data_IF_985933776902
#
_entry.id   IF_985933776902
#
_cell.length_a   1.000
_cell.length_b   1.000
_cell.length_c   1.000
_cell.angle_alpha   90.00
_cell.angle_beta   90.00
_cell.angle_gamma   90.00
#
_symmetry.space_group_name_H-M   'P 1'
#
loop_
_entity.id
_entity.type
_entity.pdbx_description
1 polymer ?
#
# COMPACT_ATOMS: atom_id res chain seq x y z
N UNK A 1 -10.06 10.21 -25.92
CA UNK A 1 -10.10 10.35 -24.74
C UNK A 1 -10.49 8.85 -24.16
N UNK A 2 -9.65 8.42 -22.66
CA UNK A 2 -9.90 7.22 -22.32
C UNK A 2 -11.25 6.95 -21.50
N UNK A 3 -12.21 5.96 -21.45
CA UNK A 3 -13.41 5.74 -20.86
C UNK A 3 -12.52 5.57 -19.54
N UNK A 4 -13.22 5.89 -18.26
CA UNK A 4 -13.01 5.58 -17.12
C UNK A 4 -12.89 4.14 -16.65
N UNK A 5 -12.42 3.43 -15.91
CA UNK A 5 -12.50 2.08 -15.25
C UNK A 5 -13.77 2.08 -14.80
N UNK A 6 -14.03 0.60 -15.35
CA UNK A 6 -15.25 0.39 -14.69
C UNK A 6 -15.53 -1.02 -13.80
N UNK A 7 -16.75 -1.30 -12.59
CA UNK A 7 -16.76 -2.19 -11.95
C UNK A 7 -17.71 -3.24 -12.98
N UNK A 8 -17.27 -4.63 -13.05
CA UNK A 8 -17.30 -5.97 -13.91
C UNK A 8 -17.87 -6.76 -12.79
N UNK A 9 -19.11 -7.43 -12.18
CA UNK A 9 -19.58 -8.09 -11.53
C UNK A 9 -18.73 -9.61 -12.11
N UNK A 10 -18.63 -10.10 -11.39
CA UNK A 10 -18.16 -11.54 -11.67
C UNK A 10 -19.19 -12.71 -11.36
N UNK A 11 -19.59 -13.28 -12.54
CA UNK A 11 -21.53 -14.29 -12.63
C UNK A 11 -21.38 -15.44 -12.11
N UNK A 12 -22.04 -16.42 -11.90
CA UNK A 12 -23.19 -16.05 -11.17
C UNK A 12 -23.24 -15.51 -9.40
N UNK A 13 -23.70 -14.07 -8.98
CA UNK A 13 -23.68 -13.83 -7.77
C UNK A 13 -24.77 -14.35 -6.90
N UNK A 14 -24.34 -14.44 -5.74
CA UNK A 14 -25.17 -14.67 -4.67
C UNK A 14 -26.08 -13.75 -4.28
N UNK A 15 -27.51 -14.06 -3.73
CA UNK A 15 -28.52 -12.57 -3.67
C UNK A 15 -28.03 -11.69 -2.56
N UNK A 16 -27.18 -12.46 -1.89
CA UNK A 16 -26.51 -11.67 -0.78
C UNK A 16 -25.44 -10.72 -1.47
N UNK A 17 -24.54 -11.04 -1.77
CA UNK A 17 -23.43 -9.82 -3.05
C UNK A 17 -24.25 -9.56 -3.76
N UNK A 18 -25.54 -9.61 -4.70
CA UNK A 18 -25.48 -8.62 -5.61
C UNK A 18 -26.83 -7.59 -4.96
N UNK A 19 -27.29 -7.80 -3.67
CA UNK A 19 -27.21 -6.69 -2.86
C UNK A 19 -26.50 -5.50 -2.35
N UNK A 20 -25.12 -6.33 -1.91
CA UNK A 20 -23.96 -5.17 -1.94
C UNK A 20 -23.86 -4.25 -2.82
N UNK A 21 -23.68 -5.06 -3.85
CA UNK A 21 -23.17 -4.76 -5.73
C UNK A 21 -24.01 -3.67 -6.06
N UNK A 22 -25.40 -3.35 -5.55
CA UNK A 22 -26.86 -2.75 -6.02
C UNK A 22 -26.30 -1.62 -5.20
N UNK A 23 -25.86 -1.64 -3.95
CA UNK A 23 -25.94 -0.38 -3.02
C UNK A 23 -24.71 0.94 -3.26
N UNK A 24 -23.47 -0.26 -3.53
CA UNK A 24 -22.09 0.41 -4.10
C UNK A 24 -22.11 1.82 -4.54
N UNK A 25 -21.39 2.48 -4.58
CA UNK A 25 -21.18 3.69 -5.23
C UNK A 25 -19.78 3.37 -6.24
N UNK A 26 -19.94 2.83 -7.25
CA UNK A 26 -18.67 2.62 -8.22
C UNK A 26 -18.58 3.50 -9.68
N UNK A 27 -19.55 4.51 -9.64
CA UNK A 27 -18.86 5.64 -10.44
C UNK A 27 -17.73 6.34 -10.55
N UNK A 28 -17.08 5.69 -11.27
CA UNK A 28 -15.51 6.53 -11.42
C UNK A 28 -15.68 8.02 -12.69
N UNK A 29 -16.83 8.22 -12.81
CA UNK A 29 -17.28 9.08 -14.05
C UNK A 29 -16.84 10.36 -14.12
N UNK A 30 -16.59 10.74 -12.73
CA UNK A 30 -16.01 12.19 -12.47
C UNK A 30 -14.52 11.54 -12.75
N UNK A 31 -13.62 11.22 -13.41
CA UNK A 31 -12.07 10.79 -14.48
C UNK A 31 -12.61 11.00 -15.56
N UNK A 32 -13.71 11.12 -16.27
CA UNK A 32 -14.20 11.08 -17.65
C UNK A 32 -13.22 11.91 -17.79
N UNK A 33 -12.62 11.67 -19.72
CA UNK A 33 -11.11 12.67 -19.92
C UNK A 33 -10.47 13.27 -18.97
N UNK A 34 -10.35 12.56 -17.59
CA UNK A 34 -8.89 12.63 -16.98
C UNK A 34 -7.78 11.53 -16.77
N UNK A 35 -6.22 11.23 -16.98
CA UNK A 35 -5.87 10.18 -17.02
C UNK A 35 -5.81 9.77 -15.45
N UNK A 36 -6.49 8.73 -15.38
CA UNK A 36 -6.73 8.01 -13.95
C UNK A 36 -5.99 6.72 -14.20
N UNK A 37 -5.38 6.20 -12.92
CA UNK A 37 -5.07 5.15 -12.98
C UNK A 37 -5.16 4.41 -11.69
N UNK A 38 -5.79 2.99 -11.39
CA UNK A 38 -5.72 2.46 -10.46
C UNK A 38 -4.60 2.18 -9.66
N UNK A 39 -3.69 2.17 -8.19
CA UNK A 39 -2.84 1.61 -8.15
C UNK A 39 -2.73 0.52 -7.37
N UNK A 40 -3.85 0.53 -6.36
CA UNK A 40 -4.62 -0.60 -5.99
C UNK A 40 -5.43 -0.81 -4.98
N UNK A 41 -6.10 -2.17 -4.82
CA UNK A 41 -7.42 -2.44 -4.14
C UNK A 41 -7.55 -3.26 -2.85
N UNK A 42 -7.48 -2.69 -1.65
CA UNK A 42 -7.44 -3.35 0.12
C UNK A 42 -8.19 -2.72 0.71
N UNK A 43 -8.73 -3.46 1.63
CA UNK A 43 -9.32 -3.28 2.45
C UNK A 43 -10.70 -2.55 2.44
N UNK A 44 -11.61 -3.40 1.54
CA UNK A 44 -12.56 -2.41 0.42
C UNK A 44 -12.25 -1.00 -0.26
N UNK A 45 -11.05 -0.53 -0.12
CA UNK A 45 -10.54 0.67 -0.78
C UNK A 45 -10.13 0.80 -1.73
N UNK A 46 -10.35 1.31 -2.86
CA UNK A 46 -9.30 1.46 -3.92
C UNK A 46 -9.10 3.07 -4.35
N UNK A 47 -7.64 2.72 -4.40
CA UNK A 47 -6.54 3.80 -4.98
C UNK A 47 -6.87 4.40 -6.14
N UNK A 48 -7.04 5.51 -6.38
CA UNK A 48 -6.68 5.94 -8.32
C UNK A 48 -6.01 6.98 -7.85
N UNK A 49 -4.83 7.31 -8.88
CA UNK A 49 -4.17 8.25 -9.58
C UNK A 49 -4.81 8.82 -10.19
N UNK A 50 -5.08 10.66 -9.91
CA UNK A 50 -5.42 11.21 -11.54
C UNK A 50 -4.47 12.38 -11.70
N UNK A 51 -4.33 12.00 -12.88
CA UNK A 51 -3.31 13.51 -13.65
C UNK A 51 -4.44 14.43 -14.29
N UNK A 52 -4.07 15.44 -13.46
CA UNK A 52 -4.16 16.89 -13.18
C UNK A 52 -3.00 17.84 -14.07
N UNK A 53 -3.32 18.81 -14.84
CA UNK A 53 -2.03 19.57 -15.30
C UNK A 53 -1.23 20.02 -14.65
N UNK A 54 -0.12 19.12 -14.94
CA UNK A 54 1.03 19.00 -13.91
C UNK A 54 0.90 18.46 -12.88
N UNK A 55 0.06 18.01 -12.14
CA UNK A 55 0.10 17.22 -10.65
C UNK A 55 -0.73 15.73 -11.08
N UNK A 56 0.02 15.21 -10.22
CA UNK A 56 -0.88 13.74 -10.30
C UNK A 56 -1.59 13.95 -8.60
N UNK A 57 -2.94 13.29 -8.35
CA UNK A 57 -3.50 13.29 -6.86
C UNK A 57 -3.93 11.98 -7.22
N UNK A 58 -3.32 11.35 -5.79
CA UNK A 58 -4.16 9.79 -5.10
C UNK A 58 -5.37 10.27 -4.34
N UNK A 59 -6.35 9.50 -4.74
CA UNK A 59 -7.88 9.39 -4.48
C UNK A 59 -8.53 8.28 -3.48
N UNK A 60 -9.04 8.24 -2.67
CA UNK A 60 -9.35 6.79 -1.96
C UNK A 60 -10.92 6.79 -1.96
N UNK A 61 -11.59 5.25 -2.67
CA UNK A 61 -12.64 4.83 -2.81
C UNK A 61 -13.21 4.29 -1.65
N UNK A 62 -13.99 4.05 -1.44
CA UNK A 62 -14.53 2.86 -0.61
C UNK A 62 -15.81 2.56 -1.29
N UNK A 63 -15.54 1.71 -2.45
CA UNK A 63 -16.99 1.76 -2.99
C UNK A 63 -18.28 1.00 -2.16
N UNK A 64 -18.07 0.27 -1.65
CA UNK A 64 -18.88 -0.63 -0.42
C UNK A 64 -19.47 0.28 0.36
N UNK A 65 -18.90 1.23 0.89
CA UNK A 65 -19.42 2.16 2.13
C UNK A 65 -19.27 3.54 1.21
N UNK A 66 -20.79 3.75 0.25
CA UNK A 66 -21.38 5.00 -0.19
C UNK A 66 -21.15 5.90 1.10
N UNK A 67 -21.82 6.06 2.14
CA UNK A 67 -22.06 7.17 2.83
C UNK A 67 -20.23 7.48 3.11
N UNK A 68 -19.23 6.67 3.09
CA UNK A 68 -17.98 7.47 3.35
C UNK A 68 -17.30 8.49 2.37
N UNK A 69 -16.90 9.39 2.39
CA UNK A 69 -16.65 10.61 2.03
C UNK A 69 -15.08 10.02 1.34
N UNK A 70 -15.09 10.32 0.14
CA UNK A 70 -13.55 10.05 -0.78
C UNK A 70 -12.62 10.65 -0.29
N UNK A 71 -11.36 9.85 0.32
CA UNK A 71 -10.43 10.53 1.37
C UNK A 71 -9.23 11.13 -0.13
N UNK A 72 -8.71 12.23 0.16
CA UNK A 72 -7.79 12.76 -0.57
C UNK A 72 -6.18 12.51 0.07
N UNK A 73 -5.47 11.81 -0.44
CA UNK A 73 -4.20 11.54 0.19
C UNK A 73 -3.40 12.94 -0.40
N UNK A 74 -2.87 13.90 0.62
CA UNK A 74 -2.03 14.83 -0.24
C UNK A 74 -0.42 14.28 -0.82
N UNK A 75 0.49 14.86 -1.47
CA UNK A 75 1.62 15.06 -2.05
C UNK A 75 2.34 14.01 -1.21
N UNK A 76 3.03 12.84 -1.40
CA UNK A 76 3.60 11.94 -1.18
C UNK A 76 5.48 12.85 -0.72
N UNK A 77 5.58 12.83 0.61
CA UNK A 77 6.66 13.54 0.82
C UNK A 77 7.86 12.49 0.44
N UNK A 78 9.30 12.98 -0.03
CA UNK A 78 10.38 12.55 -0.16
C UNK A 78 11.23 12.93 0.76
N UNK A 79 11.92 12.22 1.74
CA UNK A 79 12.93 12.47 2.35
C UNK A 79 13.92 12.81 1.81
N UNK A 80 15.35 13.30 2.29
CA UNK A 80 16.34 13.39 2.53
C UNK A 80 17.35 12.25 2.45
N UNK A 81 17.88 12.10 1.09
CA UNK A 81 18.65 10.58 0.94
C UNK A 81 20.08 11.06 1.37
N UNK A 82 20.48 9.79 1.90
CA UNK A 82 22.27 9.81 2.21
C UNK A 82 22.90 9.73 0.23
N UNK A 83 23.84 10.18 0.60
CA UNK A 83 24.87 10.60 -0.63
C UNK A 83 24.86 9.01 -1.08
N UNK A 84 24.34 9.24 -2.59
CA UNK A 84 23.95 8.31 -3.31
C UNK A 84 22.97 7.46 -2.92
N UNK A 85 22.27 7.84 -2.65
CA UNK A 85 20.96 7.00 -1.64
C UNK A 85 20.05 6.98 -2.97
N UNK A 86 19.37 6.16 -3.18
CA UNK A 86 18.23 6.22 -4.54
C UNK A 86 17.10 5.46 -3.78
N UNK A 87 15.74 5.83 -3.99
CA UNK A 87 14.36 5.27 -3.69
C UNK A 87 14.71 3.58 -4.39
N UNK A 88 14.17 2.46 -3.63
CA UNK A 88 14.15 1.41 -4.52
C UNK A 88 12.53 1.23 -4.47
N UNK A 89 11.93 1.45 -3.33
CA UNK A 89 10.65 1.03 -3.25
C UNK A 89 9.46 2.23 -2.56
N UNK A 90 8.56 2.37 -3.03
CA UNK A 90 7.46 3.09 -2.47
C UNK A 90 6.08 2.32 -2.21
N UNK A 91 5.33 2.69 -0.99
CA UNK A 91 4.10 2.32 -1.37
C UNK A 91 3.22 3.22 0.33
N UNK A 92 2.02 2.99 -0.20
CA UNK A 92 0.43 3.60 0.91
C UNK A 92 0.38 2.04 1.18
N UNK A 93 -0.23 1.96 2.69
CA UNK A 93 -0.22 1.12 3.12
C UNK A 93 -1.99 1.61 3.87
N UNK A 94 -2.99 0.77 4.54
CA UNK A 94 -4.06 1.79 5.11
C UNK A 94 -4.72 1.00 6.58
N UNK A 95 -4.99 1.01 7.24
CA UNK A 95 -5.22 0.75 8.42
C UNK A 95 -6.75 1.40 8.70
N UNK A 96 -7.90 -0.03 9.10
CA UNK A 96 -8.91 1.02 9.87
C UNK A 96 -8.55 0.68 11.46
N UNK A 97 -9.29 2.08 11.82
CA UNK A 97 -8.99 2.27 13.19
C UNK A 97 -10.78 2.72 13.61
N UNK A 98 -10.79 2.85 15.06
CA UNK A 98 -12.26 3.40 15.06
C UNK A 98 -12.44 4.64 15.41
N UNK A 99 -11.34 5.82 14.39
CA UNK A 99 -11.98 7.24 14.14
C UNK A 99 -11.87 6.81 12.49
N UNK A 100 -11.27 6.06 12.02
CA UNK A 100 -11.58 6.07 10.41
C UNK A 100 -10.29 5.21 9.78
N UNK A 101 -9.89 5.55 8.56
CA UNK A 101 -8.72 4.89 8.09
C UNK A 101 -7.71 5.83 7.92
N UNK A 102 -6.58 5.11 8.58
CA UNK A 102 -5.40 5.64 8.86
C UNK A 102 -4.04 5.37 7.67
N UNK A 103 -3.41 6.06 6.86
CA UNK A 103 -2.87 5.72 6.20
C UNK A 103 -1.07 6.12 6.35
N UNK A 104 -0.62 5.13 5.99
CA UNK A 104 0.79 4.68 6.33
C UNK A 104 2.22 4.50 4.77
N UNK A 105 3.14 5.60 4.62
CA UNK A 105 3.79 5.86 3.59
C UNK A 105 4.78 5.21 4.01
N UNK A 106 5.29 3.97 3.03
CA UNK A 106 7.01 3.35 3.20
C UNK A 106 7.70 4.59 2.29
N UNK A 107 8.83 4.99 2.44
CA UNK A 107 9.82 4.94 0.87
C UNK A 107 11.37 4.53 1.99
N UNK A 108 11.19 3.23 1.00
CA UNK A 108 12.49 2.59 1.17
C UNK A 108 14.16 3.08 0.11
N UNK A 109 14.84 3.45 1.00
CA UNK A 109 16.00 4.20 0.48
C UNK A 109 17.08 3.01 0.77
N UNK A 110 18.04 2.70 -0.74
CA UNK A 110 18.83 1.82 -1.20
C UNK A 110 20.20 2.48 -1.16
N UNK A 111 21.25 2.23 -0.73
CA UNK A 111 22.79 2.65 -1.32
C UNK A 111 22.92 1.88 -2.75
N UNK A 112 23.76 2.17 -3.81
CA UNK A 112 24.34 1.41 -4.90
C UNK A 112 25.56 1.08 -4.55
N UNK A 113 26.18 1.55 -3.24
CA UNK A 113 28.00 1.26 -3.10
C UNK A 113 27.77 0.02 -2.08
N UNK A 114 26.80 -0.06 -1.05
CA UNK A 114 26.78 -0.73 0.03
C UNK A 114 25.26 -1.23 0.11
N UNK A 115 25.46 -2.45 0.68
CA UNK A 115 23.89 -3.06 1.23
C UNK A 115 23.04 -2.45 1.84
N UNK A 116 23.29 -1.11 2.07
CA UNK A 116 22.60 -0.48 3.32
C UNK A 116 21.07 -0.02 3.09
N UNK A 117 19.97 -0.85 3.48
CA UNK A 117 18.88 -0.22 3.07
C UNK A 117 18.42 0.60 4.47
N UNK A 118 17.55 1.53 4.14
CA UNK A 118 16.89 2.58 5.69
C UNK A 118 15.73 3.03 4.56
N UNK A 119 14.86 2.53 6.02
CA UNK A 119 13.60 2.54 5.08
C UNK A 119 12.81 3.96 6.71
N UNK A 120 12.03 4.98 5.54
CA UNK A 120 11.39 6.21 5.94
C UNK A 120 9.83 5.78 6.09
N UNK A 121 9.06 6.31 7.38
CA UNK A 121 7.56 6.24 7.00
C UNK A 121 6.93 7.04 7.84
N UNK A 122 6.09 7.76 7.14
CA UNK A 122 5.44 8.67 7.60
C UNK A 122 3.75 8.33 7.76
N UNK A 123 3.24 9.01 8.53
CA UNK A 123 1.72 8.34 9.14
C UNK A 123 0.97 9.82 8.51
N UNK A 124 0.04 9.73 7.84
CA UNK A 124 -0.96 10.87 7.59
C UNK A 124 -1.93 11.36 8.62
N UNK A 125 -1.77 12.17 9.23
CA UNK A 125 -2.52 12.75 10.19
C UNK A 125 -3.04 14.60 9.54
N UNK A 126 -4.35 14.29 10.27
CA UNK A 126 -4.91 15.78 9.86
C UNK A 126 -4.63 15.95 8.06
N UNK A 127 -4.37 15.51 7.25
CA UNK A 127 -3.82 16.12 6.08
C UNK A 127 -2.38 16.19 6.28
N UNK A 128 -1.86 16.27 6.84
CA UNK A 128 -0.42 16.13 7.06
C UNK A 128 0.46 14.81 6.89
N UNK A 129 1.37 14.76 6.24
CA UNK A 129 2.45 13.84 6.02
C UNK A 129 3.36 13.87 7.52
N UNK A 130 3.20 13.32 8.58
CA UNK A 130 4.33 13.26 9.53
C UNK A 130 5.32 12.25 9.50
N UNK A 131 6.65 12.31 9.54
CA UNK A 131 7.84 11.56 9.50
C UNK A 131 7.79 11.07 10.95
N UNK A 132 7.70 9.59 10.78
CA UNK A 132 8.27 8.71 11.98
C UNK A 132 9.88 8.54 11.90
N UNK A 133 10.49 8.41 13.06
CA UNK A 133 12.19 8.08 13.12
C UNK A 133 12.34 6.88 11.93
N UNK A 134 13.76 7.11 11.18
CA UNK A 134 13.98 6.20 9.83
C UNK A 134 14.65 5.09 10.56
N UNK A 135 14.25 3.85 9.92
CA UNK A 135 14.78 2.69 10.74
C UNK A 135 15.62 1.95 9.67
N UNK A 136 17.19 1.79 10.22
CA UNK A 136 18.07 1.16 9.62
C UNK A 136 17.43 -0.55 9.28
N UNK A 137 18.36 -1.02 7.93
CA UNK A 137 17.52 -2.44 7.69
C UNK A 137 19.18 -3.22 7.91
N UNK A 138 20.13 -2.35 8.50
CA UNK A 138 21.23 -3.31 9.38
C UNK A 138 21.16 -4.70 9.35
N UNK A 139 21.79 -5.82 8.81
CA UNK A 139 21.86 -7.14 8.26
C UNK A 139 20.63 -7.59 8.08
N UNK A 140 19.65 -7.36 7.71
CA UNK A 140 18.35 -7.87 7.13
C UNK A 140 18.39 -8.45 5.93
N UNK A 141 18.25 -9.14 5.40
CA UNK A 141 17.60 -9.30 3.85
C UNK A 141 17.44 -8.11 3.34
N UNK A 142 17.13 -7.73 1.84
CA UNK A 142 16.74 -6.43 1.32
C UNK A 142 16.03 -7.15 0.78
N UNK A 143 14.91 -5.66 1.08
CA UNK A 143 13.55 -6.02 0.16
C UNK A 143 13.25 -6.85 -1.29
N UNK A 144 12.33 -7.29 -1.80
CA UNK A 144 12.19 -7.02 -3.13
C UNK A 144 12.29 -5.83 -4.41
N UNK A 145 12.54 -6.10 -5.84
CA UNK A 145 12.49 -4.57 -6.54
C UNK A 145 10.80 -4.64 -5.90
N UNK A 146 9.37 -5.15 -6.25
CA UNK A 146 8.42 -4.65 -6.26
C UNK A 146 7.70 -5.92 -5.22
N UNK A 147 7.91 -5.11 -3.80
CA UNK A 147 7.20 -6.09 -2.71
C UNK A 147 5.86 -5.76 -2.36
N UNK A 148 5.23 -6.87 -2.33
CA UNK A 148 3.41 -6.56 -1.88
C UNK A 148 3.41 -6.70 -0.10
N UNK A 149 3.95 -5.26 0.71
CA UNK A 149 3.76 -6.24 2.15
C UNK A 149 2.46 -5.42 2.21
N UNK A 150 2.06 -5.95 3.42
CA UNK A 150 0.66 -6.25 3.87
C UNK A 150 1.20 -5.44 5.53
N UNK A 151 0.21 -4.48 6.02
CA UNK A 151 0.09 -4.52 7.29
C UNK A 151 -0.80 -5.04 7.87
N UNK A 152 -0.47 -5.23 9.25
CA UNK A 152 -1.70 -6.09 10.00
C UNK A 152 -1.84 -5.49 11.48
N UNK A 153 -2.63 -5.01 11.77
CA UNK A 153 -2.15 -4.48 13.62
C UNK A 153 -1.44 -3.18 13.18
N UNK A 154 -0.24 -3.83 14.12
CA UNK A 154 0.53 -2.38 13.99
C UNK A 154 1.86 -3.06 13.53
N UNK A 155 1.79 -3.94 12.73
CA UNK A 155 2.99 -4.82 11.60
C UNK A 155 3.22 -4.70 10.42
N UNK A 156 3.88 -4.26 9.73
CA UNK A 156 4.17 -4.36 8.76
C UNK A 156 5.19 -5.95 7.93
N UNK A 157 4.53 -6.86 6.94
CA UNK A 157 4.93 -7.60 6.71
C UNK A 157 5.47 -7.31 5.39
N UNK A 158 6.88 -8.09 4.52
CA UNK A 158 7.36 -7.63 3.69
C UNK A 158 7.83 -8.87 3.01
N UNK A 159 7.90 -9.43 1.77
CA UNK A 159 8.43 -9.98 1.37
C UNK A 159 10.09 -9.58 1.03
N UNK A 160 11.30 -10.40 1.42
CA UNK A 160 12.69 -9.88 1.00
C UNK A 160 13.37 -11.41 1.04
N UNK A 161 14.89 -11.01 0.39
CA UNK A 161 15.49 -12.17 -0.29
C UNK A 161 14.38 -13.15 -0.94
N UNK A 162 15.80 -14.43 -0.88
CA UNK A 162 14.93 -15.40 -1.65
C UNK A 162 14.09 -16.41 -0.47
N UNK A 163 13.89 -16.22 0.50
CA UNK A 163 12.98 -17.50 1.82
C UNK A 163 12.93 -16.53 2.57
N UNK A 164 12.57 -14.87 2.57
CA UNK A 164 12.37 -14.48 4.07
C UNK A 164 10.99 -13.57 3.94
N UNK A 165 10.30 -13.26 5.12
CA UNK A 165 9.62 -11.72 5.34
C UNK A 165 10.39 -11.17 6.51
N UNK A 166 10.93 -10.28 6.09
CA UNK A 166 10.61 -8.92 6.86
C UNK A 166 9.66 -8.42 7.71
N UNK A 167 9.47 -8.55 8.77
CA UNK A 167 8.31 -7.80 9.82
C UNK A 167 9.12 -6.72 10.12
N UNK A 168 8.54 -5.34 10.50
CA UNK A 168 8.24 -4.37 11.04
C UNK A 168 7.45 -4.14 11.90
N UNK A 169 7.62 -3.85 13.41
CA UNK A 169 6.90 -3.72 14.40
C UNK A 169 7.09 -2.00 14.57
N UNK A 170 5.82 -1.45 14.27
CA UNK A 170 5.59 0.13 14.16
C UNK A 170 5.45 0.24 15.39
N UNK A 171 5.23 -0.06 16.77
CA UNK A 171 5.21 0.05 18.07
C UNK A 171 6.27 0.00 18.62
N UNK A 172 7.16 -0.91 18.63
CA UNK A 172 8.78 -0.91 18.84
C UNK A 172 9.50 -0.78 18.07
N UNK A 173 9.37 -0.22 16.85
CA UNK A 173 10.53 0.00 15.82
C UNK A 173 11.41 -0.72 15.89
N UNK A 174 10.99 -1.89 15.55
CA UNK A 174 12.23 -2.85 15.45
C UNK A 174 11.90 -3.43 14.29
N UNK A 175 12.95 -4.68 13.32
CA UNK A 175 12.70 -5.32 12.55
C UNK A 175 12.78 -7.10 13.42
N UNK A 176 11.84 -7.82 12.52
CA UNK A 176 12.75 -9.21 12.43
C UNK A 176 12.59 -10.10 11.21
N UNK A 177 12.71 -10.89 11.08
CA UNK A 177 12.70 -11.93 10.42
C UNK A 177 12.00 -13.52 10.16
N UNK A 178 11.09 -13.83 9.27
CA UNK A 178 10.22 -15.05 9.42
C UNK A 178 10.88 -15.51 8.40
N UNK A 179 11.30 -17.24 8.35
CA UNK A 179 12.23 -18.36 7.30
C UNK A 179 10.63 -18.35 6.81
N UNK A 180 10.87 -18.38 5.62
CA UNK A 180 9.77 -19.86 4.86
C UNK A 180 9.94 -20.84 5.09
N UNK A 181 8.51 -21.72 4.91
CA UNK A 181 8.93 -23.30 4.68
C UNK A 181 9.81 -23.78 3.41
N UNK A 182 10.56 -25.11 4.18
CA UNK A 182 11.38 -25.40 3.25
C UNK A 182 10.69 -26.01 1.92
N UNK A 183 11.50 -25.53 0.94
CA UNK A 183 10.73 -25.34 -0.61
C UNK A 183 10.16 -24.60 -1.19
N UNK A 184 9.66 -23.89 -0.28
CA UNK A 184 9.32 -22.36 -0.80
C UNK A 184 10.04 -21.39 -1.30
N UNK A 185 10.37 -20.31 -2.29
CA UNK A 185 10.84 -19.41 -2.54
C UNK A 185 9.95 -18.77 -3.44
N UNK A 186 10.55 -16.73 -2.74
CA UNK A 186 10.47 -16.39 -3.72
C UNK A 186 10.68 -15.58 -5.09
N UNK A 187 10.03 -15.75 -5.88
CA UNK A 187 10.60 -15.02 -7.52
C UNK A 187 11.27 -13.99 -7.35
N UNK A 188 12.52 -13.94 -7.82
CA UNK A 188 14.02 -13.03 -7.79
C UNK A 188 13.58 -11.72 -8.37
N UNK A 189 12.35 -11.70 -9.62
CA UNK A 189 12.15 -10.16 -9.86
C UNK A 189 11.29 -9.67 -8.88
N UNK A 190 10.61 -10.49 -7.86
CA UNK A 190 9.64 -9.93 -7.31
C UNK A 190 8.50 -9.90 -8.11
N UNK A 191 7.08 -9.75 -7.02
CA UNK A 191 5.63 -9.49 -7.74
C UNK A 191 4.93 -10.48 -8.12
N UNK A 192 5.77 -11.83 -7.50
CA UNK A 192 4.53 -13.17 -8.13
C UNK A 192 4.23 -13.69 -6.72
N UNK A 193 5.36 -13.42 -5.82
CA UNK A 193 4.60 -13.86 -4.30
C UNK A 193 3.81 -12.69 -3.41
N UNK A 194 2.93 -12.87 -3.37
CA UNK A 194 1.47 -12.20 -2.54
C UNK A 194 1.54 -12.59 -0.82
N UNK A 195 1.39 -11.42 -0.22
CA UNK A 195 0.86 -11.98 1.46
C UNK A 195 -0.36 -12.01 0.93
N UNK A 196 -1.37 -13.21 1.68
CA UNK A 196 -2.34 -12.84 1.58
C UNK A 196 -2.94 -11.84 2.83
N UNK A 197 -3.56 -10.92 2.42
CA UNK A 197 -4.01 -9.86 3.36
C UNK A 197 -5.51 -10.75 4.32
N UNK A 198 -5.56 -11.00 5.10
CA UNK A 198 -6.37 -11.14 6.30
C UNK A 198 -7.12 -10.02 6.26
N UNK A 199 -8.40 -10.08 6.00
CA UNK A 199 -9.86 -9.06 6.52
C UNK A 199 -9.41 -8.98 8.43
N UNK A 200 -8.92 -7.70 8.41
CA UNK A 200 -8.67 -7.34 10.18
C UNK A 200 -10.21 -7.81 10.49
N UNK A 201 -10.57 -8.74 11.27
CA UNK A 201 -12.05 -9.05 11.77
C UNK A 201 -12.68 -8.07 12.37
N UNK A 202 -13.34 -7.08 11.77
CA UNK A 202 -14.16 -6.66 12.44
C UNK A 202 -15.37 -7.27 12.94
N UNK A 203 -15.35 -7.37 14.16
CA UNK A 203 -16.30 -7.72 15.48
C UNK A 203 -17.39 -6.66 15.42
#
# INVERSE_FOLDING_TARGET
PADPPAFVPVLPQPAELAAVVRRASFSLDVYRGLLAQIHDCRNGSVFVQVGTEGRAVMRVHTPLCPQRRVAFIPPLPRPALRPRGLCSFTQILSTEERGGLSYHYLYVESTVDKPETRLHIYVLQDGLWLPRAPLDMHQLPRPLLQPKPVLVDTRIYMPAGLSDIIVLDLTASSFSTIQLPRGTKHDECGGTTMLARSYDASG
#
